data_IF_055317967921
#
_entry.id   IF_055317967921
#
_cell.length_a   1.000
_cell.length_b   1.000
_cell.length_c   1.000
_cell.angle_alpha   90.00
_cell.angle_beta   90.00
_cell.angle_gamma   90.00
#
_symmetry.space_group_name_H-M   'P 1'
#
loop_
_entity.id
_entity.type
_entity.pdbx_description
1 polymer ?
#
# COMPACT_ATOMS: atom_id res chain seq x y z
N UNK A 1 19.76 26.57 -21.22
CA UNK A 1 20.55 27.22 -22.41
C UNK A 1 21.75 27.57 -21.45
N UNK A 2 22.99 27.73 -22.66
CA UNK A 2 24.20 27.51 -22.33
C UNK A 2 25.06 28.69 -22.71
N UNK A 3 25.46 29.84 -22.21
CA UNK A 3 26.19 30.86 -22.43
C UNK A 3 27.88 30.94 -22.53
N UNK A 4 28.09 31.35 -23.24
CA UNK A 4 29.75 31.81 -23.30
C UNK A 4 29.91 33.38 -23.43
N UNK A 5 30.51 33.23 -22.56
CA UNK A 5 30.96 35.27 -23.08
C UNK A 5 32.63 35.29 -22.43
N UNK A 6 33.27 35.93 -23.80
CA UNK A 6 34.55 36.71 -23.96
C UNK A 6 35.06 37.90 -23.99
N UNK A 7 35.28 38.76 -23.57
CA UNK A 7 35.48 40.46 -23.40
C UNK A 7 37.01 40.38 -23.77
N UNK A 8 37.34 41.27 -24.45
CA UNK A 8 38.64 41.65 -25.16
C UNK A 8 38.85 43.04 -24.35
N UNK A 9 39.77 43.33 -23.51
CA UNK A 9 40.10 44.42 -22.79
C UNK A 9 41.02 45.49 -23.97
N UNK A 10 41.38 44.82 -25.15
CA UNK A 10 42.62 45.72 -25.59
C UNK A 10 41.34 46.49 -26.71
N UNK A 11 40.78 45.65 -27.66
CA UNK A 11 39.49 46.39 -28.95
C UNK A 11 38.07 47.18 -28.25
N UNK A 12 37.81 46.78 -26.69
CA UNK A 12 36.36 46.74 -25.97
C UNK A 12 35.36 46.40 -26.33
N UNK A 13 35.68 44.61 -27.49
CA UNK A 13 34.74 44.13 -27.70
C UNK A 13 34.43 42.75 -26.90
N UNK A 14 33.25 42.09 -26.89
CA UNK A 14 32.61 41.29 -26.44
C UNK A 14 32.35 40.22 -27.06
N UNK A 15 32.27 38.87 -27.32
CA UNK A 15 31.89 37.67 -28.11
C UNK A 15 30.94 37.08 -26.98
N UNK A 16 30.16 36.84 -27.23
CA UNK A 16 28.78 36.27 -26.65
C UNK A 16 28.14 34.79 -27.45
N UNK A 17 28.16 33.47 -26.90
CA UNK A 17 27.89 32.19 -27.86
C UNK A 17 26.97 32.05 -27.07
N UNK A 18 25.60 32.12 -27.53
CA UNK A 18 24.05 31.59 -26.63
C UNK A 18 23.65 30.23 -27.93
N UNK A 19 23.95 29.19 -27.01
CA UNK A 19 23.30 27.79 -27.24
C UNK A 19 21.81 27.30 -26.99
N UNK A 20 20.92 27.23 -27.59
CA UNK A 20 19.61 27.00 -27.30
C UNK A 20 19.16 27.99 -26.66
N UNK A 21 19.15 29.08 -27.26
CA UNK A 21 18.32 30.17 -26.59
C UNK A 21 16.88 30.25 -27.18
N UNK A 22 15.61 30.68 -26.34
CA UNK A 22 14.41 30.47 -26.87
C UNK A 22 14.22 31.98 -27.35
N UNK A 23 13.24 32.41 -28.26
CA UNK A 23 12.82 33.80 -28.63
C UNK A 23 12.29 34.68 -27.69
N UNK A 24 12.29 33.68 -26.09
CA UNK A 24 11.84 35.00 -24.66
C UNK A 24 13.12 35.11 -24.66
N UNK A 25 14.25 34.79 -24.71
CA UNK A 25 15.69 35.23 -24.19
C UNK A 25 16.29 36.33 -25.35
N UNK A 26 15.58 36.45 -26.65
CA UNK A 26 16.44 37.17 -27.75
C UNK A 26 15.11 38.19 -27.33
N UNK A 27 14.30 38.30 -27.17
CA UNK A 27 13.20 39.70 -27.22
C UNK A 27 13.54 40.00 -26.07
N UNK A 28 13.89 39.97 -24.82
CA UNK A 28 14.45 40.42 -23.58
C UNK A 28 15.90 40.98 -23.90
N UNK A 29 16.56 40.54 -24.76
CA UNK A 29 17.96 41.18 -24.70
C UNK A 29 17.55 42.46 -25.60
N UNK A 30 16.88 42.19 -26.85
CA UNK A 30 16.38 43.55 -27.53
C UNK A 30 15.67 44.61 -27.03
N UNK A 31 14.06 44.17 -25.68
CA UNK A 31 13.84 45.20 -24.94
C UNK A 31 14.97 45.90 -23.74
N UNK A 32 15.81 45.43 -23.39
CA UNK A 32 16.97 45.34 -22.48
C UNK A 32 17.88 46.64 -23.23
N UNK A 33 18.15 46.26 -24.55
CA UNK A 33 18.68 47.53 -25.65
C UNK A 33 18.08 48.43 -25.85
N UNK A 34 16.59 48.51 -26.29
CA UNK A 34 16.04 49.32 -26.57
C UNK A 34 15.74 50.84 -25.53
N UNK A 35 15.11 50.08 -24.07
CA UNK A 35 15.45 50.64 -22.74
C UNK A 35 16.04 51.42 -21.92
N UNK A 36 17.24 51.04 -21.97
CA UNK A 36 18.75 51.43 -21.36
C UNK A 36 19.48 51.61 -22.60
N UNK A 37 19.79 52.87 -22.57
CA UNK A 37 20.75 53.80 -23.10
C UNK A 37 21.83 53.19 -22.42
N UNK A 38 22.71 52.59 -21.42
CA UNK A 38 23.86 51.91 -21.05
C UNK A 38 23.98 50.76 -21.65
N UNK A 39 23.16 49.99 -22.36
CA UNK A 39 22.88 49.04 -23.38
C UNK A 39 23.91 49.80 -24.11
N UNK A 40 24.25 50.19 -25.39
CA UNK A 40 24.54 50.73 -26.28
C UNK A 40 26.00 51.46 -26.30
N UNK A 41 26.24 50.62 -27.27
CA UNK A 41 27.98 50.39 -27.51
C UNK A 41 28.52 51.81 -28.09
N UNK A 42 27.68 52.09 -28.96
CA UNK A 42 27.74 53.54 -30.21
C UNK A 42 28.06 54.94 -29.14
N UNK A 43 27.57 54.69 -28.39
CA UNK A 43 27.96 55.69 -27.13
C UNK A 43 28.82 55.55 -26.09
N UNK A 44 28.96 54.41 -25.91
CA UNK A 44 30.18 53.99 -25.01
C UNK A 44 31.53 53.91 -25.58
N UNK A 45 31.74 55.38 -25.48
CA UNK A 45 33.54 55.69 -25.45
C UNK A 45 34.21 55.55 -24.20
N UNK A 46 34.89 54.26 -24.26
CA UNK A 46 35.97 53.74 -23.24
C UNK A 46 35.44 52.64 -22.64
N UNK A 47 37.04 51.74 -22.23
CA UNK A 47 36.79 50.59 -21.85
C UNK A 47 35.79 50.64 -20.58
N UNK A 48 35.74 51.33 -19.41
CA UNK A 48 35.21 51.01 -18.54
C UNK A 48 33.59 51.18 -18.73
N UNK A 49 33.10 51.72 -19.54
CA UNK A 49 31.69 51.85 -20.40
C UNK A 49 31.19 50.91 -21.15
N UNK A 50 31.64 50.18 -22.38
CA UNK A 50 31.57 49.11 -22.92
C UNK A 50 31.86 48.05 -21.74
N UNK A 51 32.41 47.68 -21.04
CA UNK A 51 32.76 46.11 -19.82
C UNK A 51 31.36 46.28 -19.20
N UNK A 52 31.10 47.92 -18.91
CA UNK A 52 29.47 47.75 -18.08
C UNK A 52 28.57 47.66 -18.55
N UNK A 53 28.48 48.02 -20.47
CA UNK A 53 27.50 47.35 -20.73
C UNK A 53 27.33 45.95 -21.45
N UNK A 54 28.39 45.26 -21.31
CA UNK A 54 28.78 43.80 -21.32
C UNK A 54 28.11 43.01 -20.02
N UNK A 55 28.47 43.46 -18.83
CA UNK A 55 28.35 42.92 -17.74
C UNK A 55 26.92 42.90 -17.84
N UNK A 56 25.96 44.27 -17.66
CA UNK A 56 24.54 44.31 -18.02
C UNK A 56 24.08 43.19 -18.56
N UNK A 57 24.62 43.05 -19.91
CA UNK A 57 23.85 42.13 -21.05
C UNK A 57 24.75 40.74 -20.34
N UNK A 58 25.50 40.59 -19.25
CA UNK A 58 25.42 39.15 -18.42
C UNK A 58 24.52 39.20 -17.72
N UNK A 59 23.78 40.38 -16.97
CA UNK A 59 23.26 40.49 -16.06
C UNK A 59 21.52 39.76 -16.35
N UNK A 60 21.21 40.06 -17.41
CA UNK A 60 20.13 39.64 -17.97
C UNK A 60 19.61 38.38 -18.11
N UNK A 61 20.71 37.58 -18.52
CA UNK A 61 21.09 36.05 -18.66
C UNK A 61 20.89 35.34 -17.18
N UNK A 62 21.67 36.28 -16.40
CA UNK A 62 22.02 35.75 -14.97
C UNK A 62 20.40 35.76 -14.20
N UNK A 63 20.10 36.89 -14.55
CA UNK A 63 18.57 37.19 -13.97
C UNK A 63 17.67 35.94 -13.68
N UNK A 64 17.60 35.44 -15.44
CA UNK A 64 17.00 34.64 -15.62
C UNK A 64 16.50 33.21 -14.72
N UNK A 65 18.22 32.94 -14.14
CA UNK A 65 17.82 31.73 -13.22
C UNK A 65 17.58 31.87 -12.02
N UNK A 66 17.10 32.79 -11.20
CA UNK A 66 15.86 32.80 -10.60
C UNK A 66 14.23 32.73 -10.50
N UNK A 67 13.95 32.93 -11.92
CA UNK A 67 12.70 33.61 -12.25
C UNK A 67 11.70 32.38 -12.54
N UNK A 68 10.73 32.34 -11.98
CA UNK A 68 9.37 31.47 -11.93
C UNK A 68 9.84 30.70 -10.63
N UNK A 69 10.77 29.86 -10.36
CA UNK A 69 10.91 29.26 -9.50
C UNK A 69 10.27 29.11 -7.92
N UNK A 70 9.94 30.60 -7.48
CA UNK A 70 8.84 30.53 -6.76
C UNK A 70 7.30 29.79 -6.82
N UNK A 71 6.85 30.11 -8.31
CA UNK A 71 5.57 29.66 -8.88
C UNK A 71 5.59 28.30 -8.47
N UNK A 72 6.76 27.52 -9.13
CA UNK A 72 6.99 26.19 -9.51
C UNK A 72 6.80 25.52 -8.09
N UNK A 73 8.23 25.78 -7.05
CA UNK A 73 7.83 25.21 -5.82
C UNK A 73 6.70 25.63 -5.10
N UNK A 74 5.81 26.45 -5.16
CA UNK A 74 4.37 26.97 -4.59
C UNK A 74 3.16 25.47 -5.07
N UNK A 75 3.06 25.59 -6.65
CA UNK A 75 2.61 24.53 -7.17
C UNK A 75 2.73 23.05 -7.00
N UNK A 76 3.76 22.76 -6.49
CA UNK A 76 4.60 21.76 -6.16
C UNK A 76 3.86 21.30 -4.58
N UNK A 77 3.95 22.47 -3.53
CA UNK A 77 3.60 22.30 -2.20
C UNK A 77 2.37 22.11 -2.67
N UNK A 78 1.73 23.07 -3.25
CA UNK A 78 -0.12 22.45 -3.16
C UNK A 78 -0.74 21.54 -3.46
N UNK A 79 0.00 20.71 -4.58
CA UNK A 79 -0.24 19.50 -4.85
C UNK A 79 0.37 18.17 -4.10
N UNK A 80 1.72 18.83 -3.49
CA UNK A 80 2.12 17.44 -2.27
C UNK A 80 0.77 17.41 -1.03
N UNK A 81 0.17 19.11 -0.23
CA UNK A 81 -0.91 19.10 -0.13
C UNK A 81 -1.89 18.38 0.16
N UNK A 82 -2.04 18.26 -1.18
CA UNK A 82 -3.72 18.04 -1.73
C UNK A 82 -3.83 16.66 -1.47
N UNK A 83 -2.55 16.02 -2.05
CA UNK A 83 -2.70 14.87 -1.10
C UNK A 83 -2.16 14.05 0.00
N UNK A 84 -1.54 14.99 0.72
CA UNK A 84 -1.28 14.85 2.14
C UNK A 84 -2.45 15.01 3.21
N UNK A 85 -3.22 15.87 2.64
CA UNK A 85 -4.12 16.40 3.42
C UNK A 85 -5.77 15.37 3.29
N UNK A 86 -5.77 14.44 2.29
CA UNK A 86 -6.46 13.39 2.20
C UNK A 86 -6.25 12.47 3.13
N UNK A 87 -4.74 11.95 3.31
CA UNK A 87 -4.19 11.24 4.32
C UNK A 87 -4.30 11.78 5.60
N UNK A 88 -4.18 12.75 5.80
CA UNK A 88 -4.14 13.32 7.28
C UNK A 88 -5.95 12.96 8.20
N UNK A 89 -6.87 13.69 7.49
CA UNK A 89 -8.34 13.54 7.46
C UNK A 89 -8.73 12.20 7.44
N UNK A 90 -8.40 11.42 6.71
CA UNK A 90 -9.04 9.70 6.65
C UNK A 90 -7.88 9.04 7.93
N UNK A 91 -7.52 9.22 8.74
CA UNK A 91 -6.54 9.20 10.06
C UNK A 91 -7.45 8.88 11.24
N UNK A 92 -8.22 7.75 11.46
CA UNK A 92 -9.02 7.39 12.37
C UNK A 92 -8.57 7.26 13.61
N UNK A 93 -7.72 7.89 14.15
CA UNK A 93 -7.18 7.84 15.30
C UNK A 93 -6.97 9.32 16.07
N UNK A 94 -8.19 9.12 17.16
CA UNK A 94 -8.03 10.67 17.59
C UNK A 94 -7.26 11.23 18.16
N UNK A 95 -6.61 12.53 17.17
CA UNK A 95 -5.37 12.96 17.60
C UNK A 95 -5.93 13.51 18.98
N UNK A 96 -4.91 13.41 19.75
CA UNK A 96 -4.91 13.88 21.30
C UNK A 96 -4.28 15.45 21.46
N UNK A 97 -5.60 16.15 21.11
CA UNK A 97 -5.71 17.50 21.17
C UNK A 97 -4.14 17.80 22.04
N UNK A 98 -3.05 18.24 21.29
CA UNK A 98 -2.02 18.38 22.29
C UNK A 98 -1.97 19.93 22.74
N UNK A 99 -2.63 20.57 21.69
CA UNK A 99 -3.02 21.74 21.76
C UNK A 99 -3.82 22.67 22.80
N UNK A 100 -5.11 21.24 23.64
CA UNK A 100 -5.87 21.84 24.60
C UNK A 100 -5.00 21.68 25.64
N UNK A 101 -4.30 20.20 25.74
CA UNK A 101 -3.56 19.97 26.95
C UNK A 101 -2.51 20.99 27.10
N UNK A 102 -1.46 21.67 26.18
CA UNK A 102 -0.31 22.58 26.19
C UNK A 102 -1.32 23.58 26.91
N UNK A 103 -2.59 24.48 26.18
CA UNK A 103 -2.92 25.47 26.92
C UNK A 103 -3.89 25.39 28.42
N UNK A 104 -4.09 23.90 28.40
CA UNK A 104 -4.29 23.56 29.79
C UNK A 104 -3.59 23.58 31.13
N UNK A 105 -2.17 23.56 30.55
CA UNK A 105 -1.12 23.07 31.36
C UNK A 105 -0.60 24.97 31.41
N UNK A 106 -0.65 25.17 30.68
CA UNK A 106 0.17 26.94 30.71
C UNK A 106 -1.30 28.08 31.45
N UNK A 107 -2.50 27.21 31.57
CA UNK A 107 -3.39 27.91 32.31
C UNK A 107 -3.93 27.50 33.62
N UNK A 108 -3.15 26.74 34.18
CA UNK A 108 -3.46 26.01 35.64
C UNK A 108 -2.31 26.42 36.56
N UNK A 109 -1.81 27.42 36.25
CA UNK A 109 -1.00 28.14 37.21
C UNK A 109 -0.71 29.71 37.92
N UNK A 110 -2.22 29.91 38.61
CA UNK A 110 -2.35 30.50 39.76
C UNK A 110 -3.16 30.41 40.73
N UNK A 111 -3.35 29.98 42.06
CA UNK A 111 -3.33 30.23 43.25
C UNK A 111 -3.06 29.13 44.52
N UNK A 112 -1.95 28.94 44.68
CA UNK A 112 -2.02 29.13 46.50
C UNK A 112 -0.81 29.88 46.78
N UNK A 113 -0.64 31.09 47.73
CA UNK A 113 0.36 31.19 47.90
C UNK A 113 0.27 30.85 49.84
N UNK A 114 1.46 30.47 49.96
CA UNK A 114 1.75 30.94 51.41
C UNK A 114 3.46 30.20 52.10
N UNK A 115 4.19 31.43 52.19
CA UNK A 115 5.06 31.21 53.04
C UNK A 115 6.79 30.35 52.72
N UNK A 116 7.68 31.30 53.12
CA UNK A 116 8.69 30.45 53.27
C UNK A 116 10.36 31.90 52.79
N UNK A 117 10.76 32.60 53.55
CA UNK A 117 12.06 33.48 53.14
C UNK A 117 13.65 32.49 52.27
N UNK A 118 14.61 33.35 52.29
CA UNK A 118 15.10 33.00 50.95
C UNK A 118 16.87 32.52 51.04
N UNK A 119 16.85 31.92 50.15
CA UNK A 119 18.38 31.70 49.50
C UNK A 119 19.08 32.00 48.14
N UNK A 120 19.90 33.12 48.42
CA UNK A 120 20.90 32.86 47.12
C UNK A 120 20.72 32.19 45.76
N UNK A 121 21.76 32.88 44.86
CA UNK A 121 21.45 32.81 43.46
C UNK A 121 22.90 31.85 43.07
N UNK A 122 22.71 30.59 42.13
CA UNK A 122 23.81 30.09 41.56
C UNK A 122 23.15 29.90 40.39
N UNK A 123 24.32 30.10 39.42
CA UNK A 123 24.70 30.40 37.99
C UNK A 123 23.85 28.91 37.32
N UNK A 124 23.06 29.35 35.77
CA UNK A 124 23.07 27.96 35.25
C UNK A 124 24.75 27.48 34.61
N UNK A 125 24.51 26.48 34.73
CA UNK A 125 25.98 25.84 33.54
C UNK A 125 25.18 24.90 32.34
N UNK A 126 25.99 25.01 31.50
CA UNK A 126 25.47 25.07 29.39
C UNK A 126 25.79 23.44 29.47
N UNK A 127 24.92 23.18 29.14
CA UNK A 127 25.34 21.37 28.73
C UNK A 127 24.84 21.47 27.06
N UNK A 128 26.26 21.64 26.59
CA UNK A 128 26.54 21.19 24.71
C UNK A 128 26.18 19.65 24.37
N UNK A 129 25.29 19.73 23.37
CA UNK A 129 24.82 18.45 23.27
C UNK A 129 25.89 18.17 21.78
N UNK A 130 27.08 17.03 22.21
CA UNK A 130 27.41 16.90 20.41
C UNK A 130 27.50 15.26 20.40
N UNK A 131 27.09 15.96 18.87
CA UNK A 131 26.81 14.12 17.81
C UNK A 131 28.05 13.45 17.49
N UNK A 132 28.42 11.96 17.97
CA UNK A 132 28.59 10.90 17.20
C UNK A 132 29.15 9.76 18.32
N UNK A 133 29.07 8.79 18.19
CA UNK A 133 29.27 7.73 16.98
C UNK A 133 28.74 6.50 17.63
N UNK A 134 28.44 5.75 16.72
CA UNK A 134 27.99 3.91 16.57
C UNK A 134 27.43 3.52 15.45
N UNK A 135 28.17 3.32 14.30
CA UNK A 135 28.56 2.18 14.11
C UNK A 135 27.50 0.58 13.98
N UNK A 136 26.74 0.71 12.55
CA UNK A 136 27.26 -0.51 11.24
C UNK A 136 26.28 -1.82 11.80
N UNK A 137 25.50 -2.17 11.29
CA UNK A 137 25.37 -3.42 10.50
C UNK A 137 24.58 -3.64 8.85
N UNK A 138 24.90 -3.91 8.18
CA UNK A 138 23.72 -4.03 7.04
C UNK A 138 22.64 -5.32 7.22
N UNK A 139 21.77 -5.10 6.59
CA UNK A 139 20.90 -6.20 6.10
C UNK A 139 20.62 -6.36 4.90
N UNK A 140 21.37 -7.26 3.98
CA UNK A 140 20.94 -8.42 2.57
C UNK A 140 20.66 -9.40 2.88
N UNK A 141 19.48 -9.85 1.89
CA UNK A 141 18.56 -11.00 1.34
C UNK A 141 17.44 -10.39 2.14
N UNK A 142 16.37 -10.61 1.32
CA UNK A 142 15.31 -12.14 0.89
C UNK A 142 15.10 -11.19 -0.52
N UNK A 143 15.58 -11.17 -1.57
CA UNK A 143 15.15 -11.30 -2.78
C UNK A 143 15.45 -12.32 -3.76
N UNK A 144 14.46 -13.37 -3.76
CA UNK A 144 14.46 -14.24 -5.67
C UNK A 144 13.07 -15.40 -5.16
N UNK A 145 12.02 -15.14 -5.68
CA UNK A 145 11.03 -16.43 -6.14
C UNK A 145 9.84 -15.90 -6.30
N UNK A 146 9.59 -15.26 -7.24
CA UNK A 146 8.21 -14.85 -8.04
C UNK A 146 8.27 -14.71 -9.26
N UNK A 147 8.52 -15.86 -10.23
CA UNK A 147 8.36 -15.47 -11.65
C UNK A 147 7.97 -17.16 -12.22
N UNK A 148 6.91 -17.18 -12.70
CA UNK A 148 6.35 -18.66 -13.46
C UNK A 148 5.59 -19.56 -12.72
N UNK A 149 4.59 -19.75 -13.02
CA UNK A 149 3.72 -19.89 -14.53
C UNK A 149 1.98 -20.32 -14.29
N UNK A 150 1.60 -19.50 -15.22
CA UNK A 150 -0.20 -19.49 -15.46
C UNK A 150 -0.75 -20.74 -15.70
N UNK A 151 -1.68 -21.36 -15.02
CA UNK A 151 -3.02 -21.37 -15.63
C UNK A 151 -3.91 -22.25 -15.20
N UNK A 152 -5.37 -22.50 -15.30
CA UNK A 152 -6.71 -21.40 -15.74
C UNK A 152 -7.77 -21.59 -14.37
N UNK A 153 -8.14 -20.66 -15.21
CA UNK A 153 -9.93 -20.00 -13.92
C UNK A 153 -10.71 -21.68 -14.34
N UNK A 154 -11.70 -21.60 -12.77
CA UNK A 154 -12.62 -22.01 -12.51
C UNK A 154 -13.79 -21.27 -11.60
N UNK A 155 -14.93 -20.88 -12.66
CA UNK A 155 -15.63 -19.97 -12.57
C UNK A 155 -16.66 -20.51 -10.91
N UNK A 156 -16.32 -20.07 -10.35
CA UNK A 156 -17.61 -20.36 -9.05
C UNK A 156 -18.60 -19.03 -9.28
N UNK A 157 -20.25 -19.60 -9.17
CA UNK A 157 -21.13 -18.81 -9.71
C UNK A 157 -21.35 -19.15 -8.09
N UNK A 158 -21.62 -17.51 -7.28
CA UNK A 158 -22.14 -17.50 -5.79
C UNK A 158 -23.87 -18.40 -5.57
N UNK A 159 -23.63 -19.39 -5.25
CA UNK A 159 -25.26 -20.19 -4.23
C UNK A 159 -25.16 -19.36 -2.98
N UNK A 160 -26.14 -18.23 -3.18
CA UNK A 160 -26.76 -17.80 -1.79
C UNK A 160 -27.19 -19.28 -0.84
N UNK A 161 -26.97 -19.49 0.72
CA UNK A 161 -27.53 -19.72 1.40
C UNK A 161 -29.00 -19.36 1.34
N UNK A 162 -30.21 -19.83 1.86
CA UNK A 162 -31.12 -19.71 2.20
C UNK A 162 -30.79 -20.13 4.00
N UNK A 163 -31.13 -18.67 4.68
CA UNK A 163 -31.05 -19.11 6.15
C UNK A 163 -32.11 -19.59 6.72
N UNK A 164 -32.44 -20.19 7.75
CA UNK A 164 -33.22 -20.41 9.22
C UNK A 164 -33.09 -19.64 10.21
N UNK A 165 -34.08 -18.89 10.49
CA UNK A 165 -34.02 -18.08 11.61
C UNK A 165 -34.08 -18.86 13.15
N UNK A 166 -33.45 -18.67 13.74
CA UNK A 166 -33.89 -18.58 15.45
C UNK A 166 -32.48 -18.75 16.20
N UNK A 167 -31.58 -17.49 16.64
CA UNK A 167 -31.07 -17.25 18.06
C UNK A 167 -30.82 -16.50 18.31
N UNK A 168 -31.79 -15.27 18.26
CA UNK A 168 -31.32 -14.08 18.72
C UNK A 168 -30.99 -14.03 20.15
N UNK A 169 -29.22 -14.08 20.87
CA UNK A 169 -29.26 -13.61 22.21
C UNK A 169 -27.88 -13.79 22.33
N UNK A 170 -27.02 -13.89 21.57
CA UNK A 170 -25.11 -13.33 22.10
C UNK A 170 -24.56 -13.05 20.67
N UNK A 171 -24.97 -12.63 19.42
CA UNK A 171 -24.03 -11.78 18.28
C UNK A 171 -24.06 -10.46 18.28
N UNK A 172 -24.38 -9.29 19.34
CA UNK A 172 -24.77 -8.41 19.42
C UNK A 172 -23.29 -7.30 19.32
N UNK A 173 -22.19 -8.34 20.00
CA UNK A 173 -20.83 -7.32 20.20
C UNK A 173 -20.15 -7.10 19.15
N UNK A 174 -19.98 -9.16 18.51
CA UNK A 174 -18.83 -9.45 18.09
C UNK A 174 -19.10 -9.20 16.24
N UNK A 175 -20.98 -8.50 15.83
CA UNK A 175 -21.19 -8.16 14.96
C UNK A 175 -21.08 -6.34 14.97
N UNK A 176 -21.32 -5.60 15.54
CA UNK A 176 -21.10 -4.17 16.08
C UNK A 176 -19.48 -3.98 15.46
N UNK A 177 -18.46 -4.66 16.25
CA UNK A 177 -16.92 -4.87 16.28
C UNK A 177 -16.38 -4.76 14.94
N UNK A 178 -16.74 -5.96 14.28
CA UNK A 178 -16.48 -6.05 13.15
C UNK A 178 -16.91 -5.25 11.77
N UNK A 179 -18.32 -5.04 12.09
CA UNK A 179 -19.19 -3.67 11.05
C UNK A 179 -17.62 -2.05 11.68
N UNK A 180 -17.68 -1.85 13.23
CA UNK A 180 -16.59 -0.63 13.00
C UNK A 180 -15.48 -1.10 12.61
N UNK A 181 -14.62 -2.06 12.19
CA UNK A 181 -13.35 -2.22 11.54
C UNK A 181 -13.41 -2.11 9.95
N UNK A 182 -14.90 -2.84 9.71
CA UNK A 182 -15.22 -2.82 8.12
C UNK A 182 -15.28 -1.15 7.61
N UNK A 183 -16.12 -0.77 8.41
CA UNK A 183 -16.06 0.58 8.55
C UNK A 183 -14.73 2.12 8.24
N UNK A 184 -14.29 1.12 9.51
CA UNK A 184 -12.71 2.10 9.38
C UNK A 184 -11.62 1.55 8.18
N UNK A 185 -11.62 0.29 7.40
CA UNK A 185 -10.87 -0.15 6.40
C UNK A 185 -11.58 0.39 5.34
N UNK A 186 -13.23 0.64 5.17
CA UNK A 186 -13.72 1.23 3.87
C UNK A 186 -13.61 3.13 3.89
N UNK A 187 -12.70 3.69 5.09
CA UNK A 187 -12.37 4.97 4.98
C UNK A 187 -10.78 5.01 4.68
N UNK A 188 -10.15 3.85 4.77
CA UNK A 188 -9.13 3.78 4.45
C UNK A 188 -8.94 3.12 3.15
N UNK A 189 -10.03 2.54 2.61
CA UNK A 189 -10.05 2.59 0.48
C UNK A 189 -9.59 3.95 -0.08
N UNK A 190 -10.02 4.85 0.70
CA UNK A 190 -9.42 6.34 -0.31
C UNK A 190 -8.50 6.29 -0.42
N UNK A 191 -7.67 5.45 0.31
CA UNK A 191 -5.95 5.40 0.19
C UNK A 191 -5.69 4.74 -1.25
N UNK A 192 -5.24 5.26 -2.32
CA UNK A 192 -4.79 4.93 -3.46
C UNK A 192 -3.17 4.37 -3.45
N UNK A 193 -2.34 3.09 -4.26
CA UNK A 193 -1.27 3.50 -4.56
C UNK A 193 -1.26 4.19 -5.69
N UNK A 194 -2.03 4.79 -6.19
CA UNK A 194 -1.52 5.82 -7.10
C UNK A 194 -1.30 7.29 -6.25
N UNK A 195 -2.46 7.18 -5.13
CA UNK A 195 -1.57 8.89 -4.29
C UNK A 195 -0.01 8.60 -4.04
N UNK A 196 0.15 7.24 -3.76
CA UNK A 196 1.75 6.98 -3.58
C UNK A 196 2.51 7.23 -4.08
N UNK A 197 2.38 6.92 -5.86
CA UNK A 197 2.75 6.69 -7.07
C UNK A 197 3.19 8.22 -6.98
N UNK A 198 2.08 9.11 -7.27
CA UNK A 198 2.16 10.53 -7.33
C UNK A 198 3.16 11.51 -6.55
N UNK A 199 2.86 10.82 -5.15
CA UNK A 199 4.02 11.82 -4.37
C UNK A 199 5.04 10.88 -4.66
N UNK A 200 5.86 9.80 -4.60
CA UNK A 200 7.10 9.81 -5.60
C UNK A 200 7.54 10.44 -6.81
N UNK A 201 6.93 10.64 -7.74
CA UNK A 201 6.83 11.38 -8.98
C UNK A 201 7.08 12.91 -8.70
N UNK A 202 6.33 13.49 -7.51
CA UNK A 202 6.16 14.79 -7.43
C UNK A 202 8.02 15.13 -6.13
N UNK A 203 8.46 13.67 -5.31
CA UNK A 203 9.66 13.84 -5.32
C UNK A 203 11.02 14.05 -6.02
N UNK A 204 10.76 13.81 -7.11
CA UNK A 204 11.62 13.22 -8.34
C UNK A 204 11.79 15.33 -9.00
N UNK A 205 10.38 15.19 -9.18
CA UNK A 205 10.31 16.76 -9.29
C UNK A 205 11.27 17.93 -8.78
N UNK A 206 10.83 17.53 -7.29
CA UNK A 206 11.60 18.30 -5.95
C UNK A 206 13.25 18.24 -6.27
N UNK A 207 13.73 17.13 -6.48
CA UNK A 207 14.92 16.35 -6.54
C UNK A 207 15.90 17.20 -7.86
N UNK A 208 15.08 17.28 -8.93
CA UNK A 208 15.40 17.42 -10.30
C UNK A 208 15.29 19.59 -10.04
N UNK A 209 14.90 19.94 -9.41
CA UNK A 209 14.70 21.48 -9.51
C UNK A 209 15.71 21.72 -8.25
N UNK A 210 15.91 20.79 -7.30
CA UNK A 210 17.26 20.84 -6.51
C UNK A 210 18.07 21.18 -7.04
N UNK A 211 18.65 19.70 -7.94
CA UNK A 211 19.95 19.54 -8.75
C UNK A 211 20.16 20.93 -9.66
N UNK A 212 18.86 21.67 -10.54
CA UNK A 212 19.34 22.69 -11.45
C UNK A 212 19.71 24.04 -10.46
N UNK A 213 19.12 24.49 -9.24
CA UNK A 213 19.61 25.60 -8.37
C UNK A 213 20.87 25.15 -7.98
N UNK A 214 21.34 24.20 -7.27
CA UNK A 214 22.38 23.73 -7.04
C UNK A 214 23.57 23.86 -7.92
N UNK A 215 23.75 23.63 -9.64
CA UNK A 215 24.43 23.64 -10.61
C UNK A 215 24.52 25.05 -10.76
N UNK A 216 23.35 25.59 -10.48
CA UNK A 216 23.04 27.41 -11.53
C UNK A 216 24.28 28.42 -10.04
N UNK A 217 23.70 27.87 -8.82
CA UNK A 217 23.99 28.54 -7.66
C UNK A 217 26.03 28.56 -8.01
N UNK A 218 26.56 27.06 -8.19
CA UNK A 218 28.12 27.21 -8.18
C UNK A 218 28.19 27.77 -9.69
N UNK A 219 27.58 27.50 -10.57
CA UNK A 219 28.27 28.47 -12.23
C UNK A 219 28.15 30.10 -11.15
N UNK A 220 27.02 30.25 -10.69
CA UNK A 220 26.68 32.56 -10.25
C UNK A 220 28.22 32.23 -9.22
N UNK A 221 28.74 31.87 -8.52
CA UNK A 221 29.68 31.51 -7.81
C UNK A 221 31.16 31.77 -8.58
N UNK A 222 30.94 30.58 -9.65
CA UNK A 222 32.42 30.83 -10.29
C UNK A 222 32.24 31.51 -11.22
N UNK A 223 31.47 32.30 -11.87
CA UNK A 223 30.88 33.59 -13.22
C UNK A 223 31.59 34.59 -11.90
N UNK A 224 31.16 34.85 -10.58
CA UNK A 224 31.05 36.04 -9.55
C UNK A 224 32.90 35.85 -9.45
N UNK A 225 33.74 35.15 -8.91
CA UNK A 225 34.50 34.79 -8.67
C UNK A 225 36.16 35.09 -10.28
N UNK A 226 35.39 34.57 -11.61
CA UNK A 226 36.16 35.38 -12.59
C UNK A 226 36.26 36.29 -12.97
N UNK A 227 34.88 37.56 -12.60
CA UNK A 227 34.98 38.87 -12.58
C UNK A 227 35.65 39.57 -11.51
N UNK A 228 35.39 38.51 -10.16
CA UNK A 228 36.45 39.66 -9.39
C UNK A 228 37.80 39.78 -9.59
N UNK A 229 38.26 38.24 -9.63
CA UNK A 229 39.59 38.21 -10.45
C UNK A 229 40.10 39.07 -10.84
N UNK A 230 39.30 39.48 -11.95
CA UNK A 230 39.84 40.28 -13.55
C UNK A 230 40.90 41.63 -13.17
N UNK A 231 40.53 42.49 -11.97
CA UNK A 231 41.28 43.90 -11.42
C UNK A 231 42.45 43.06 -10.97
N UNK A 232 42.86 42.14 -10.35
CA UNK A 232 44.05 41.54 -9.88
C UNK A 232 44.97 41.12 -10.42
N UNK A 233 44.65 40.70 -12.17
CA UNK A 233 45.57 40.12 -13.12
C UNK A 233 46.51 41.48 -13.74
N UNK A 234 47.49 40.90 -13.75
CA UNK A 234 49.09 42.13 -13.99
C UNK A 234 48.53 42.66 -15.61
N UNK A 235 47.90 41.66 -16.21
CA UNK A 235 47.88 42.81 -17.58
C UNK A 235 45.95 43.65 -17.98
N UNK A 236 45.56 44.14 -16.80
CA UNK A 236 44.92 44.62 -16.19
C UNK A 236 45.38 46.26 -16.91
N UNK A 237 44.64 47.15 -17.73
CA UNK A 237 44.95 48.70 -17.83
C UNK A 237 44.83 49.91 -16.50
N UNK A 238 45.78 50.37 -16.24
CA UNK A 238 45.98 50.43 -14.84
C UNK A 238 45.10 51.68 -14.72
N UNK A 239 45.18 52.40 -16.14
CA UNK A 239 44.17 53.84 -16.05
C UNK A 239 42.89 54.06 -15.78
N UNK A 240 42.34 53.06 -16.19
CA UNK A 240 41.00 52.54 -15.89
C UNK A 240 40.31 51.50 -15.15
N UNK A 241 41.38 51.13 -14.00
CA UNK A 241 41.17 50.16 -13.33
C UNK A 241 40.08 50.52 -12.15
N UNK A 242 39.90 51.67 -11.52
CA UNK A 242 39.12 51.95 -10.68
C UNK A 242 37.51 52.55 -11.11
N UNK A 243 37.42 52.50 -12.28
CA UNK A 243 36.14 52.34 -12.31
C UNK A 243 35.65 51.21 -12.99
N UNK A 244 36.17 50.34 -13.75
CA UNK A 244 36.19 48.99 -13.85
C UNK A 244 35.42 48.35 -12.63
N UNK A 245 36.79 48.40 -11.65
CA UNK A 245 36.64 47.60 -10.07
C UNK A 245 34.68 48.18 -9.68
N UNK A 246 34.52 49.46 -9.80
CA UNK A 246 33.36 49.42 -9.34
C UNK A 246 32.25 48.88 -10.12
N UNK A 247 32.46 49.18 -11.46
CA UNK A 247 31.29 48.22 -12.48
C UNK A 247 31.67 46.82 -12.38
N UNK A 248 32.75 45.86 -11.72
CA UNK A 248 32.83 44.32 -11.32
C UNK A 248 32.15 44.39 -10.49
N UNK A 249 32.37 45.39 -9.14
CA UNK A 249 31.94 45.01 -7.85
C UNK A 249 30.03 45.18 -7.54
N UNK A 250 29.27 46.09 -8.58
CA UNK A 250 28.13 46.20 -8.27
C UNK A 250 27.91 44.93 -8.91
N UNK A 251 28.30 44.61 -10.23
CA UNK A 251 28.22 43.17 -10.97
C UNK A 251 27.88 41.78 -9.79
N UNK A 252 29.05 41.96 -9.29
CA UNK A 252 29.10 40.90 -8.40
C UNK A 252 28.08 40.71 -7.26
N UNK A 253 27.80 42.03 -6.73
CA UNK A 253 27.32 41.86 -5.45
C UNK A 253 25.55 41.47 -6.28
N UNK A 254 25.15 41.96 -7.84
CA UNK A 254 23.93 41.42 -8.11
C UNK A 254 23.98 39.73 -8.25
N UNK A 255 25.12 39.29 -8.82
CA UNK A 255 25.02 37.67 -8.97
C UNK A 255 25.10 37.39 -7.48
N UNK A 256 25.55 37.66 -6.59
CA UNK A 256 25.89 37.76 -5.19
C UNK A 256 24.05 37.37 -4.66
N UNK A 257 23.24 38.10 -5.00
CA UNK A 257 21.96 38.68 -4.33
C UNK A 257 21.39 37.50 -4.99
N UNK A 258 21.05 37.51 -6.33
CA UNK A 258 20.52 35.90 -6.81
C UNK A 258 21.10 34.48 -6.29
N UNK A 259 22.11 34.60 -6.03
CA UNK A 259 23.09 33.12 -5.53
C UNK A 259 22.01 33.08 -4.04
N UNK A 260 22.28 33.69 -3.26
CA UNK A 260 21.48 33.74 -2.38
C UNK A 260 20.01 33.48 -2.11
N UNK A 261 18.88 34.66 -3.08
CA UNK A 261 18.28 33.55 -3.61
C UNK A 261 17.48 32.04 -3.42
N UNK A 262 18.62 31.64 -4.55
CA UNK A 262 18.23 30.50 -5.29
C UNK A 262 18.95 29.31 -3.87
N UNK A 263 20.02 29.76 -3.04
CA UNK A 263 20.18 29.08 -1.44
C UNK A 263 19.02 28.91 -1.12
N UNK A 264 18.19 29.98 -0.86
CA UNK A 264 16.55 30.03 0.01
C UNK A 264 16.16 29.31 -0.45
N UNK A 265 15.70 29.01 -2.38
CA UNK A 265 14.70 28.15 -2.40
C UNK A 265 15.05 26.68 -2.64
N UNK A 266 16.43 26.38 -2.91
CA UNK A 266 17.09 25.39 -2.19
C UNK A 266 16.34 24.89 -0.86
N UNK A 267 16.82 25.37 0.65
CA UNK A 267 16.03 25.23 1.66
C UNK A 267 14.55 25.45 1.66
N UNK A 268 14.13 25.80 1.18
CA UNK A 268 12.51 25.31 0.99
C UNK A 268 12.03 24.48 0.56
N UNK A 269 12.86 23.66 -1.16
CA UNK A 269 13.05 22.49 -1.49
C UNK A 269 13.35 20.95 -0.07
N UNK A 270 14.03 21.29 0.29
CA UNK A 270 14.70 20.69 1.31
C UNK A 270 13.67 20.42 2.33
N UNK A 271 13.09 21.63 2.74
CA UNK A 271 11.62 21.27 3.99
C UNK A 271 10.92 20.45 3.39
N UNK A 272 10.24 21.19 2.19
CA UNK A 272 9.36 20.19 1.23
C UNK A 272 9.45 19.22 1.00
N UNK A 273 10.62 18.39 0.84
CA UNK A 273 11.40 17.36 0.38
C UNK A 273 11.16 15.96 2.26
N UNK A 274 11.42 17.20 2.93
CA UNK A 274 11.18 16.31 4.24
C UNK A 274 9.22 15.97 4.83
N UNK A 275 9.06 16.68 4.75
CA UNK A 275 7.59 16.96 4.32
C UNK A 275 6.85 15.99 4.28
N UNK A 276 6.92 15.94 2.68
CA UNK A 276 7.03 14.89 1.44
C UNK A 276 7.66 13.56 2.13
N UNK A 277 8.28 12.99 2.47
CA UNK A 277 9.08 11.83 3.47
C UNK A 277 8.35 11.14 3.83
N UNK A 278 8.27 12.16 5.08
CA UNK A 278 7.14 11.82 6.40
C UNK A 278 5.53 11.77 5.82
N UNK A 279 5.24 12.30 5.02
CA UNK A 279 4.29 11.96 3.92
C UNK A 279 4.21 10.70 3.80
N UNK A 280 4.81 10.53 2.83
CA UNK A 280 4.87 8.87 2.55
C UNK A 280 4.99 7.68 3.02
N UNK A 281 5.66 8.01 4.23
CA UNK A 281 5.79 7.14 5.37
C UNK A 281 4.83 6.85 6.10
N UNK A 282 4.02 7.60 6.46
CA UNK A 282 2.64 7.29 6.78
C UNK A 282 1.62 7.17 6.14
N UNK A 283 1.62 7.33 4.71
CA UNK A 283 0.80 6.72 4.15
C UNK A 283 1.26 5.24 2.85
N UNK A 284 2.66 5.18 3.66
CA UNK A 284 2.98 3.15 3.52
C UNK A 284 2.74 2.57 4.84
N UNK A 285 2.60 3.04 5.72
CA UNK A 285 2.27 2.97 6.97
C UNK A 285 0.67 2.41 7.23
N UNK A 286 -0.27 3.38 6.43
CA UNK A 286 -1.48 3.20 6.80
C UNK A 286 -2.07 2.25 5.27
N UNK A 287 -1.39 1.93 4.06
CA UNK A 287 -1.73 0.97 3.58
C UNK A 287 -1.22 -0.51 3.81
N UNK A 288 -0.07 -0.42 4.45
CA UNK A 288 0.48 -1.72 5.29
C UNK A 288 -0.80 -2.50 6.24
N UNK A 289 -1.24 -1.35 7.45
CA UNK A 289 -1.78 -1.36 7.80
C UNK A 289 -3.54 -2.13 7.10
N UNK A 290 -3.83 -1.66 6.13
CA UNK A 290 -4.66 -1.78 5.84
C UNK A 290 -4.86 -3.24 5.05
N UNK A 291 -4.01 -3.90 4.60
CA UNK A 291 -3.28 -5.01 3.80
C UNK A 291 -3.34 -5.93 5.16
N UNK A 292 -3.03 -6.04 6.19
CA UNK A 292 -2.61 -6.49 7.50
C UNK A 292 -4.53 -7.02 7.94
N UNK A 293 -4.82 -5.92 7.99
CA UNK A 293 -6.12 -6.25 8.88
C UNK A 293 -7.35 -6.51 7.89
N UNK A 294 -6.97 -6.99 6.40
CA UNK A 294 -8.21 -7.80 5.83
C UNK A 294 -7.61 -8.96 5.51
N UNK A 295 -6.14 -8.73 5.81
CA UNK A 295 -5.72 -10.80 5.87
C UNK A 295 -6.13 -11.23 7.37
N UNK A 296 -6.44 -10.47 8.18
CA UNK A 296 -6.77 -10.73 9.42
C UNK A 296 -8.31 -11.07 9.45
N UNK A 297 -9.29 -10.52 8.89
CA UNK A 297 -10.34 -10.55 8.55
C UNK A 297 -10.70 -12.00 7.57
N UNK A 298 -9.60 -11.95 6.44
CA UNK A 298 -9.88 -13.32 5.86
C UNK A 298 -9.48 -14.55 6.48
N UNK A 299 -8.47 -14.64 7.42
CA UNK A 299 -7.96 -15.47 8.07
C UNK A 299 -9.09 -16.02 9.36
N UNK A 300 -9.64 -15.00 9.64
CA UNK A 300 -10.81 -14.95 11.26
C UNK A 300 -12.14 -15.71 10.49
N UNK A 301 -12.64 -14.99 9.05
CA UNK A 301 -13.71 -15.79 8.38
C UNK A 301 -13.43 -17.25 8.18
N UNK A 302 -12.12 -17.06 7.29
CA UNK A 302 -11.90 -18.91 7.35
C UNK A 302 -11.88 -20.11 7.95
N UNK A 303 -11.35 -19.51 9.06
CA UNK A 303 -10.99 -20.46 10.43
C UNK A 303 -12.84 -20.71 10.76
N UNK A 304 -13.53 -19.57 10.96
CA UNK A 304 -14.59 -19.77 11.40
C UNK A 304 -15.70 -20.37 10.27
N UNK A 305 -15.61 -20.55 8.52
CA UNK A 305 -15.78 -21.34 7.82
C UNK A 305 -15.43 -22.66 7.84
N UNK A 306 -14.13 -22.84 8.12
CA UNK A 306 -13.54 -24.03 8.12
C UNK A 306 -13.92 -24.81 9.20
N UNK A 307 -14.75 -24.31 10.45
CA UNK A 307 -14.85 -25.09 11.61
C UNK A 307 -16.60 -25.19 11.59
N UNK A 308 -17.52 -24.74 10.63
CA UNK A 308 -18.89 -24.98 10.02
C UNK A 308 -18.81 -25.99 9.04
N UNK A 309 -17.48 -25.91 8.23
CA UNK A 309 -17.31 -26.61 6.90
C UNK A 309 -17.37 -28.30 7.63
N UNK A 310 -16.59 -28.24 8.73
CA UNK A 310 -15.95 -29.02 9.83
C UNK A 310 -17.78 -29.70 10.22
N UNK A 311 -18.54 -29.22 10.76
CA UNK A 311 -20.01 -29.70 11.19
C UNK A 311 -20.53 -30.13 10.24
N UNK A 312 -20.78 -29.76 9.22
CA UNK A 312 -21.55 -29.92 8.10
C UNK A 312 -20.93 -31.26 7.63
N UNK A 313 -19.94 -31.67 7.42
CA UNK A 313 -18.71 -33.14 7.01
C UNK A 313 -19.67 -33.55 8.17
N UNK A 314 -19.57 -33.72 9.55
CA UNK A 314 -19.36 -34.03 10.48
C UNK A 314 -21.12 -35.25 10.31
N UNK A 315 -22.10 -34.13 10.34
CA UNK A 315 -23.67 -34.25 10.16
C UNK A 315 -24.12 -34.91 8.79
N UNK A 316 -23.08 -34.38 7.42
CA UNK A 316 -23.01 -35.22 6.11
C UNK A 316 -22.24 -36.99 6.46
N UNK A 317 -21.30 -37.13 7.47
CA UNK A 317 -21.02 -38.41 7.62
C UNK A 317 -22.48 -39.04 8.88
N UNK A 318 -23.04 -38.63 9.73
CA UNK A 318 -23.84 -39.33 10.05
C UNK A 318 -25.18 -39.85 9.80
N UNK A 319 -25.36 -38.73 8.05
CA UNK A 319 -26.60 -38.68 7.86
C UNK A 319 -26.37 -40.21 6.71
N UNK A 320 -24.79 -40.19 6.13
CA UNK A 320 -24.30 -41.00 5.36
C UNK A 320 -24.60 -42.41 6.05
N UNK A 321 -24.20 -42.70 7.15
CA UNK A 321 -24.29 -44.01 7.92
C UNK A 321 -25.38 -44.41 8.15
N UNK A 322 -26.42 -43.10 8.63
CA UNK A 322 -28.14 -43.52 8.46
C UNK A 322 -28.50 -44.54 7.47
N UNK A 323 -28.07 -43.33 5.95
CA UNK A 323 -28.70 -44.23 5.14
C UNK A 323 -28.12 -45.83 4.78
N UNK A 324 -27.04 -46.07 4.84
CA UNK A 324 -26.52 -47.41 5.13
C UNK A 324 -27.07 -48.59 5.94
N UNK A 325 -27.55 -47.69 7.18
CA UNK A 325 -28.41 -48.97 8.21
C UNK A 325 -29.52 -49.24 7.63
N UNK A 326 -30.13 -48.49 7.34
CA UNK A 326 -31.61 -48.52 6.73
C UNK A 326 -31.66 -49.27 5.27
N UNK A 327 -30.55 -49.07 4.23
CA UNK A 327 -29.94 -50.44 3.45
C UNK A 327 -29.98 -51.73 3.49
N UNK A 328 -29.34 -51.63 4.68
CA UNK A 328 -28.80 -52.89 5.55
C UNK A 328 -30.37 -53.60 6.46
N UNK A 329 -31.35 -52.89 6.99
CA UNK A 329 -32.13 -53.56 7.24
C UNK A 329 -33.31 -54.05 6.54
N UNK A 330 -33.33 -52.92 5.55
CA UNK A 330 -34.16 -53.55 4.07
C UNK A 330 -33.60 -54.83 3.83
N UNK A 331 -32.54 -54.70 3.21
CA UNK A 331 -32.02 -55.81 2.75
C UNK A 331 -32.34 -57.15 3.72
N UNK A 332 -32.28 -57.08 4.64
CA UNK A 332 -32.97 -58.26 5.74
C UNK A 332 -33.74 -58.49 5.71
N UNK A 333 -35.14 -58.03 5.88
CA UNK A 333 -36.55 -57.67 5.71
C UNK A 333 -37.07 -58.06 4.52
N UNK A 334 -36.63 -58.11 3.56
CA UNK A 334 -37.34 -58.49 1.91
C UNK A 334 -36.83 -60.05 1.60
N UNK A 335 -36.19 -60.41 2.30
CA UNK A 335 -36.50 -62.10 1.88
C UNK A 335 -37.47 -62.68 2.64
N UNK A 336 -37.93 -62.12 4.20
CA UNK A 336 -39.06 -62.68 4.71
C UNK A 336 -40.24 -62.08 4.38
N UNK A 337 -39.79 -60.96 3.82
CA UNK A 337 -41.71 -60.53 3.19
C UNK A 337 -41.88 -61.02 1.96
N UNK A 338 -41.04 -61.93 1.03
CA UNK A 338 -41.13 -62.41 -0.35
C UNK A 338 -41.89 -63.79 0.38
N UNK A 339 -40.99 -64.39 1.54
CA UNK A 339 -41.49 -65.47 1.85
C UNK A 339 -43.39 -65.51 2.41
N UNK A 340 -43.77 -64.53 2.74
CA UNK A 340 -44.90 -63.94 3.67
C UNK A 340 -45.80 -64.32 2.08
N UNK A 341 -45.74 -62.79 1.48
CA UNK A 341 -46.28 -62.95 0.75
C UNK A 341 -46.54 -64.20 -0.64
N UNK A 342 -45.47 -65.00 -0.64
CA UNK A 342 -45.28 -66.43 -1.47
C UNK A 342 -46.77 -67.17 -0.77
N UNK A 343 -46.51 -67.52 0.77
CA UNK A 343 -47.59 -68.48 0.99
C UNK A 343 -48.93 -67.51 1.38
N UNK A 344 -49.19 -66.13 1.35
CA UNK A 344 -50.09 -65.51 0.78
C UNK A 344 -50.88 -65.63 -0.14
N UNK A 345 -49.84 -65.93 -1.30
CA UNK A 345 -50.63 -66.11 -2.60
C UNK A 345 -51.51 -67.38 -3.02
N UNK A 346 -51.95 -68.33 -2.02
CA UNK A 346 -53.45 -69.22 -1.90
C UNK A 346 -52.63 -70.22 -2.14
N UNK A 347 -51.62 -70.51 -2.30
CA UNK A 347 -50.67 -72.39 -2.14
C UNK A 347 -51.05 -73.32 -1.12
N UNK A 348 -51.96 -72.48 -0.15
CA UNK A 348 -52.90 -73.55 1.08
C UNK A 348 -54.31 -73.05 0.61
N UNK A 349 -54.94 -74.10 0.22
CA UNK A 349 -56.54 -74.51 -0.42
C UNK A 349 -57.02 -74.80 1.08
N UNK A 350 -57.67 -73.84 1.37
CA UNK A 350 -58.63 -73.94 2.83
C UNK A 350 -59.96 -74.43 2.37
N UNK A 351 -60.70 -75.59 2.06
CA UNK A 351 -61.67 -76.04 2.29
C UNK A 351 -62.55 -75.57 2.89
N UNK A 352 -63.57 -74.63 2.48
CA UNK A 352 -64.51 -73.78 3.19
C UNK A 352 -65.52 -74.83 3.77
N UNK A 353 -66.04 -75.84 2.87
CA UNK A 353 -67.19 -76.71 2.89
C UNK A 353 -66.98 -77.78 3.97
N UNK A 354 -65.68 -78.13 4.58
CA UNK A 354 -65.68 -79.14 5.42
C UNK A 354 -65.65 -78.99 7.50
N UNK A 355 -67.09 -79.81 7.63
CA UNK A 355 -67.57 -79.54 8.65
C UNK A 355 -66.52 -80.32 9.68
N UNK A 356 -65.19 -80.57 9.61
CA UNK A 356 -64.40 -81.23 10.51
C UNK A 356 -63.06 -80.32 10.50
N UNK A 357 -62.62 -79.83 11.29
CA UNK A 357 -61.23 -79.07 12.03
C UNK A 357 -59.92 -80.13 10.97
N UNK A 358 -59.53 -81.06 11.08
CA UNK A 358 -58.63 -82.24 10.07
C UNK A 358 -58.91 -82.11 8.94
N UNK A 359 -59.76 -82.01 7.96
CA UNK A 359 -60.27 -81.68 6.26
C UNK A 359 -60.30 -80.37 6.18
N UNK A 360 -60.48 -79.71 7.03
CA UNK A 360 -60.45 -77.58 6.46
C UNK A 360 -59.20 -77.17 5.64
N UNK A 361 -57.48 -78.32 6.05
CA UNK A 361 -56.97 -78.01 5.66
C UNK A 361 -55.90 -78.64 4.46
N UNK A 362 -56.34 -78.62 3.20
CA UNK A 362 -55.47 -79.89 2.82
C UNK A 362 -54.03 -79.69 1.77
N UNK A 363 -52.98 -79.66 3.21
CA UNK A 363 -51.93 -79.83 3.39
C UNK A 363 -51.29 -80.56 1.91
N UNK A 364 -50.64 -80.23 0.90
CA UNK A 364 -50.31 -80.71 -0.23
C UNK A 364 -48.63 -80.83 0.01
N UNK A 365 -48.28 -81.88 0.49
CA UNK A 365 -46.79 -82.28 1.12
C UNK A 365 -45.89 -82.18 -0.05
N UNK A 366 -45.96 -81.96 -1.52
CA UNK A 366 -45.15 -81.93 -2.16
C UNK A 366 -45.18 -80.56 -2.56
N UNK A 367 -45.98 -79.77 -2.50
CA UNK A 367 -45.71 -78.49 -2.60
C UNK A 367 -44.91 -77.64 -1.66
N UNK A 368 -45.20 -78.44 0.04
CA UNK A 368 -44.38 -77.70 0.83
C UNK A 368 -42.96 -78.25 0.85
N UNK A 369 -42.57 -79.33 0.41
CA UNK A 369 -41.60 -80.08 0.16
C UNK A 369 -40.66 -79.09 -0.96
N UNK A 370 -41.48 -78.72 -2.36
CA UNK A 370 -40.84 -78.32 -2.99
C UNK A 370 -40.35 -76.39 -2.47
N UNK A 371 -41.13 -76.15 -1.85
CA UNK A 371 -41.37 -74.64 -0.94
C UNK A 371 -40.08 -74.58 -0.19
N UNK A 372 -39.66 -75.80 0.96
CA UNK A 372 -38.94 -76.11 1.49
C UNK A 372 -37.35 -75.81 0.88
N UNK A 373 -37.30 -76.57 -0.66
CA UNK A 373 -36.13 -77.17 -1.13
C UNK A 373 -35.86 -75.58 -1.75
N UNK A 374 -36.90 -74.86 -2.30
CA UNK A 374 -36.51 -73.73 -2.49
C UNK A 374 -35.96 -72.20 -1.72
N UNK A 375 -37.37 -72.14 -0.10
CA UNK A 375 -36.97 -71.22 0.38
C UNK A 375 -35.78 -71.41 1.58
N UNK A 376 -35.50 -72.31 2.12
CA UNK A 376 -34.18 -72.64 2.68
C UNK A 376 -33.05 -72.57 2.04
N UNK A 377 -32.69 -72.70 1.20
CA UNK A 377 -31.33 -72.24 0.15
C UNK A 377 -31.28 -70.92 -0.37
N UNK A 378 -32.60 -70.31 -0.75
CA UNK A 378 -33.00 -68.88 -0.43
C UNK A 378 -32.34 -68.67 0.59
N UNK A 379 -32.53 -68.87 1.91
CA UNK A 379 -32.80 -67.68 3.24
C UNK A 379 -31.27 -68.01 3.50
N UNK A 380 -30.50 -69.58 2.82
CA UNK A 380 -29.27 -69.54 3.02
C UNK A 380 -28.09 -68.60 1.92
N UNK A 381 -28.66 -68.49 0.82
CA UNK A 381 -28.05 -67.70 0.06
C UNK A 381 -28.02 -66.03 0.69
N UNK A 382 -29.03 -65.69 0.87
CA UNK A 382 -29.21 -64.28 1.27
C UNK A 382 -28.46 -63.77 2.97
N UNK A 383 -28.69 -64.87 3.62
CA UNK A 383 -27.95 -64.80 4.84
C UNK A 383 -26.04 -64.38 4.39
N UNK A 384 -25.88 -65.84 3.31
CA UNK A 384 -24.15 -65.50 2.74
C UNK A 384 -23.75 -64.61 2.38
N UNK A 385 -24.77 -63.97 1.59
CA UNK A 385 -24.91 -62.65 0.57
C UNK A 385 -24.83 -61.41 1.75
N UNK A 386 -25.55 -61.59 2.53
CA UNK A 386 -25.63 -60.70 3.75
C UNK A 386 -23.95 -60.38 4.55
N UNK A 387 -23.85 -61.51 5.10
CA UNK A 387 -22.38 -61.49 6.18
C UNK A 387 -21.82 -61.21 4.86
N UNK A 388 -21.07 -61.50 3.54
CA UNK A 388 -20.29 -61.05 2.78
C UNK A 388 -20.36 -59.89 2.78
N UNK A 389 -21.41 -59.27 2.11
CA UNK A 389 -21.65 -57.44 1.89
C UNK A 389 -21.32 -57.07 3.32
N UNK A 390 -21.47 -57.36 4.37
CA UNK A 390 -21.43 -56.81 5.81
C UNK A 390 -19.50 -57.10 6.29
N UNK A 391 -18.70 -57.92 5.78
CA UNK A 391 -18.00 -58.33 5.75
C UNK A 391 -16.94 -57.72 4.77
N UNK A 392 -17.40 -57.28 3.78
CA UNK A 392 -17.03 -56.33 2.49
C UNK A 392 -17.09 -54.94 2.83
N UNK A 393 -18.57 -54.20 3.42
CA UNK A 393 -18.56 -53.23 4.04
C UNK A 393 -17.69 -52.83 5.01
N UNK A 394 -17.51 -53.69 5.91
CA UNK A 394 -16.26 -53.63 6.77
C UNK A 394 -14.75 -53.41 6.25
N UNK A 395 -14.77 -54.30 5.54
CA UNK A 395 -13.44 -54.11 5.46
C UNK A 395 -12.97 -52.72 4.44
N UNK A 396 -14.05 -52.78 3.83
CA UNK A 396 -13.28 -51.14 2.97
C UNK A 396 -13.64 -50.08 4.04
N UNK A 397 -14.37 -50.16 4.97
CA UNK A 397 -13.80 -48.96 6.13
C UNK A 397 -13.02 -48.95 6.81
N UNK A 398 -12.42 -50.21 7.52
CA UNK A 398 -11.09 -50.42 7.36
C UNK A 398 -9.71 -49.67 6.75
N UNK A 399 -10.16 -50.13 5.26
CA UNK A 399 -8.95 -50.24 4.27
C UNK A 399 -8.48 -48.46 4.60
N UNK A 400 -9.59 -47.81 4.19
CA UNK A 400 -10.03 -46.01 4.60
C UNK A 400 -9.37 -45.71 5.14
N UNK A 401 -9.75 -46.18 6.68
CA UNK A 401 -8.99 -45.80 7.85
C UNK A 401 -7.22 -45.76 7.87
N UNK A 402 -6.89 -46.76 6.92
CA UNK A 402 -5.39 -47.44 6.99
C UNK A 402 -4.50 -46.45 5.69
N UNK A 403 -5.10 -45.93 4.90
CA UNK A 403 -4.75 -45.20 3.75
C UNK A 403 -4.76 -43.43 4.21
N UNK A 404 -5.28 -43.11 5.28
CA UNK A 404 -5.50 -41.90 5.59
C UNK A 404 -4.90 -41.81 6.56
N UNK A 405 -4.25 -42.50 7.37
CA UNK A 405 -3.04 -43.06 8.33
C UNK A 405 -1.50 -42.75 7.71
N UNK A 406 -1.34 -43.38 6.78
CA UNK A 406 -0.51 -43.52 5.91
C UNK A 406 0.05 -42.23 5.29
N UNK A 407 -1.02 -41.03 5.07
CA UNK A 407 -1.15 -39.98 4.19
C UNK A 407 -0.66 -38.52 5.85
N UNK A 408 -0.65 -39.31 6.91
CA UNK A 408 -0.57 -38.22 7.96
C UNK A 408 0.76 -38.55 8.60
N UNK A 409 1.79 -39.58 8.28
CA UNK A 409 3.18 -39.09 8.63
C UNK A 409 4.27 -38.94 7.25
#
# INVERSE_FOLDING_TARGET
MAVHHKYDFITGKALWLNIKANSIMQDRLKESITHDSKFNPTLAKGLPLSLAATLMTHLVHIDWCDESWRQCINDLEEKIRVVLQKAKTASVGQQPDLHAAAVRALTSRTDTAAFGAPEKPTSPSSACFKPYEAIGKPLTSYLHSALGKSSPKAHATPLLPLAPKTAAAAMTETDDNLAKRLKSLKVLETFSVEDLQHLHYLGEQLENFRLVMLLNSQTLRDISEHYQDLTTRDNFPPEQKAECERNVTSFARRVERIRKNLEIRVTQIESLRAWLQEGKTLLEGILQYRSVQVSHIFTESSHSQSAKMERIAYKTEQETISMHIITCVTLAFLPGTFVAAFFQSGLIDVNQAATDVQEAVSFHPGAFKLFAAICFPLMFLTFILWVVLFKFLASRARKRVMEDNVQIV
#
